data_IF_795254824637
#
_entry.id   IF_795254824637
#
_cell.length_a   1.000
_cell.length_b   1.000
_cell.length_c   1.000
_cell.angle_alpha   90.00
_cell.angle_beta   90.00
_cell.angle_gamma   90.00
#
_symmetry.space_group_name_H-M   'P 1'
#
loop_
_entity.id
_entity.type
_entity.pdbx_description
1 polymer ?
#
# COMPACT_ATOMS: atom_id res chain seq x y z
N UNK A 1 -23.01 27.00 40.62
CA UNK A 1 -21.40 26.54 40.40
C UNK A 1 -22.21 25.85 39.49
N UNK A 2 -22.36 25.64 38.20
CA UNK A 2 -21.35 25.66 37.22
C UNK A 2 -20.30 24.14 37.27
N UNK A 3 -19.71 22.98 36.57
CA UNK A 3 -20.37 22.80 34.98
C UNK A 3 -20.68 21.57 34.82
N UNK A 4 -21.33 20.89 33.64
CA UNK A 4 -21.51 19.93 33.44
C UNK A 4 -20.42 19.30 32.48
N UNK A 5 -19.60 18.52 32.39
CA UNK A 5 -19.05 17.87 31.41
C UNK A 5 -19.29 17.05 30.07
N UNK A 6 -19.80 17.28 28.76
CA UNK A 6 -20.10 16.72 28.14
C UNK A 6 -18.81 15.52 27.71
N UNK A 7 -19.76 14.24 27.48
CA UNK A 7 -18.65 12.96 27.06
C UNK A 7 -17.56 13.38 25.90
N UNK A 8 -16.28 13.50 25.87
CA UNK A 8 -15.91 14.05 24.63
C UNK A 8 -15.36 13.09 23.36
N UNK A 9 -16.16 13.70 22.37
CA UNK A 9 -16.60 13.05 21.35
C UNK A 9 -14.96 13.14 20.66
N UNK A 10 -14.49 12.26 19.88
CA UNK A 10 -13.51 11.89 19.28
C UNK A 10 -13.17 12.99 17.62
N UNK A 11 -14.36 13.23 17.68
CA UNK A 11 -14.50 14.27 16.76
C UNK A 11 -14.58 15.69 17.24
N UNK A 12 -13.95 16.29 18.51
CA UNK A 12 -14.02 17.19 19.01
C UNK A 12 -13.25 18.41 18.26
N UNK A 13 -13.47 19.79 18.60
CA UNK A 13 -12.75 20.65 17.41
C UNK A 13 -11.50 20.92 18.26
N UNK A 14 -11.40 20.23 19.66
CA UNK A 14 -10.30 21.00 20.23
C UNK A 14 -9.36 19.69 20.22
N UNK A 15 -9.67 18.13 19.98
CA UNK A 15 -9.00 17.64 19.79
C UNK A 15 -8.34 17.06 18.23
N UNK A 16 -9.44 17.93 17.21
CA UNK A 16 -8.59 17.81 15.84
C UNK A 16 -7.63 18.89 15.90
N UNK A 17 -7.88 19.81 16.59
CA UNK A 17 -6.60 20.57 16.80
C UNK A 17 -5.43 20.32 16.93
N UNK A 18 -5.41 19.62 18.35
CA UNK A 18 -4.36 18.55 18.80
C UNK A 18 -3.79 17.66 17.83
N UNK A 19 -4.67 16.81 17.14
CA UNK A 19 -4.02 16.13 16.17
C UNK A 19 -3.15 16.74 14.76
N UNK A 20 -3.77 17.65 13.99
CA UNK A 20 -3.58 18.73 13.48
C UNK A 20 -1.86 18.79 14.63
N UNK A 21 -2.03 19.78 15.07
CA UNK A 21 -0.10 19.68 15.77
C UNK A 21 0.61 18.66 16.18
N UNK A 22 0.05 17.80 16.12
CA UNK A 22 0.86 16.28 16.66
C UNK A 22 1.22 15.68 14.50
N UNK A 23 -0.04 16.43 13.86
CA UNK A 23 1.01 15.98 12.76
C UNK A 23 2.12 17.12 12.05
N UNK A 24 2.08 17.99 12.69
CA UNK A 24 3.14 18.88 12.28
C UNK A 24 4.13 18.82 13.03
N UNK A 25 4.02 18.38 14.54
CA UNK A 25 5.56 18.26 14.92
C UNK A 25 5.98 16.64 14.59
N UNK A 26 5.45 15.91 14.19
CA UNK A 26 5.86 14.39 13.46
C UNK A 26 5.54 14.05 12.10
N UNK A 27 5.87 14.68 11.35
CA UNK A 27 5.62 15.33 10.00
C UNK A 27 4.72 13.68 9.50
N UNK A 28 3.21 13.89 9.79
CA UNK A 28 2.31 12.70 9.35
C UNK A 28 1.97 13.61 8.28
N UNK A 29 1.43 13.11 7.33
CA UNK A 29 0.91 13.13 5.99
C UNK A 29 -0.54 13.24 6.34
N UNK A 30 -0.99 11.56 6.92
CA UNK A 30 -2.60 12.01 6.59
C UNK A 30 -2.95 10.80 8.41
N UNK A 31 -4.19 10.99 8.75
CA UNK A 31 -4.91 10.63 9.45
C UNK A 31 -5.97 10.05 9.37
N UNK A 32 -6.16 8.26 9.95
CA UNK A 32 -7.62 8.35 10.10
C UNK A 32 -8.15 8.23 11.05
N UNK A 33 -9.64 8.29 11.68
CA UNK A 33 -9.91 8.34 13.12
C UNK A 33 -11.59 7.66 12.81
N UNK A 34 -11.65 6.36 13.45
CA UNK A 34 -13.11 5.79 12.86
C UNK A 34 -13.48 5.72 14.60
N UNK A 35 -14.50 6.20 14.84
CA UNK A 35 -15.42 5.62 16.32
C UNK A 35 -16.82 5.18 15.82
N UNK A 36 -17.33 4.08 16.24
CA UNK A 36 -18.71 3.06 15.31
C UNK A 36 -18.84 3.68 13.78
N UNK A 37 -19.64 3.86 13.36
CA UNK A 37 -19.97 4.24 12.11
C UNK A 37 -19.60 5.41 11.53
N UNK A 38 -18.81 6.51 12.28
CA UNK A 38 -18.08 7.53 12.01
C UNK A 38 -17.07 7.29 11.61
N UNK A 39 -16.21 8.08 10.28
CA UNK A 39 -14.96 8.41 9.95
C UNK A 39 -14.72 9.53 9.88
N UNK A 40 -13.63 10.36 10.12
CA UNK A 40 -12.73 11.42 9.31
C UNK A 40 -11.23 11.33 8.92
N UNK A 41 -11.03 11.88 8.02
CA UNK A 41 -9.57 11.94 7.68
C UNK A 41 -9.53 13.05 7.29
N UNK A 42 -8.07 13.23 8.22
CA UNK A 42 -6.99 15.03 8.34
C UNK A 42 -6.13 14.43 7.63
N UNK A 43 -5.77 15.23 6.76
CA UNK A 43 -4.54 15.19 5.28
C UNK A 43 -3.73 17.35 5.26
N UNK A 44 -2.51 17.02 5.28
CA UNK A 44 -2.11 18.33 5.15
C UNK A 44 -1.67 19.03 3.78
N UNK A 45 -3.13 19.33 3.07
CA UNK A 45 -3.07 19.63 1.90
C UNK A 45 -2.95 18.63 0.82
N UNK A 46 -3.07 18.81 -0.78
CA UNK A 46 -4.56 19.70 -0.77
C UNK A 46 -5.13 19.09 -2.36
N UNK A 47 -6.23 18.88 -2.34
CA UNK A 47 -7.33 18.92 -3.60
C UNK A 47 -7.67 20.16 -3.83
N UNK A 48 -7.22 20.63 -4.80
CA UNK A 48 -8.14 22.04 -5.66
C UNK A 48 -8.13 21.39 -6.65
N UNK A 49 -9.52 22.21 -7.18
CA UNK A 49 -9.59 21.90 -8.79
C UNK A 49 -9.33 23.23 -9.14
N UNK A 50 -8.17 23.62 -10.04
CA UNK A 50 -8.01 24.49 -10.24
C UNK A 50 -8.74 24.85 -11.92
N UNK A 51 -9.74 25.50 -11.98
CA UNK A 51 -10.64 26.00 -13.16
C UNK A 51 -10.32 27.06 -13.58
N UNK A 52 -9.22 27.55 -15.10
CA UNK A 52 -8.93 29.14 -14.94
C UNK A 52 -9.41 28.39 -16.72
N UNK A 53 -9.86 30.14 -16.80
CA UNK A 53 -10.57 29.84 -18.27
C UNK A 53 -9.15 30.37 -19.92
N UNK A 54 -9.62 30.36 -20.73
CA UNK A 54 -8.10 30.31 -21.69
C UNK A 54 -8.04 31.80 -22.15
N UNK A 55 -6.25 32.05 -22.21
CA UNK A 55 -6.30 32.52 -23.38
C UNK A 55 -5.03 32.37 -24.62
N UNK A 56 -5.26 32.96 -25.72
CA UNK A 56 -4.18 33.47 -26.87
C UNK A 56 -3.18 32.23 -27.40
N UNK A 57 -2.97 32.20 -28.75
CA UNK A 57 -2.81 31.17 -29.61
C UNK A 57 -0.69 31.78 -29.60
N UNK A 58 0.14 30.80 -29.35
CA UNK A 58 1.42 30.51 -29.79
C UNK A 58 1.85 29.58 -29.80
N UNK A 59 2.72 28.79 -30.52
CA UNK A 59 2.94 27.44 -31.34
C UNK A 59 3.15 26.25 -30.40
N UNK A 60 3.10 25.44 -31.15
CA UNK A 60 3.09 24.06 -30.84
C UNK A 60 4.00 23.04 -30.09
N UNK A 61 4.39 23.10 -28.82
CA UNK A 61 5.37 22.59 -28.17
C UNK A 61 4.63 21.25 -28.11
N UNK A 62 5.45 19.98 -28.28
CA UNK A 62 4.45 18.63 -28.47
C UNK A 62 3.83 18.03 -26.62
N UNK A 63 2.97 17.94 -26.98
CA UNK A 63 2.40 17.22 -25.62
C UNK A 63 3.31 15.95 -25.18
N UNK A 64 3.84 16.18 -23.96
CA UNK A 64 4.28 14.79 -23.00
C UNK A 64 2.97 13.96 -22.53
N UNK A 65 3.11 12.91 -23.33
CA UNK A 65 2.10 11.79 -22.99
C UNK A 65 1.96 11.61 -21.61
N UNK A 66 0.79 11.51 -20.66
CA UNK A 66 0.70 11.52 -19.51
C UNK A 66 2.00 10.11 -19.56
N UNK A 67 2.37 10.28 -17.92
CA UNK A 67 3.44 8.94 -17.94
C UNK A 67 2.66 7.98 -17.23
N UNK A 68 2.61 6.71 -17.82
CA UNK A 68 1.94 5.64 -17.25
C UNK A 68 1.99 5.16 -16.35
N UNK A 69 1.49 4.95 -15.26
CA UNK A 69 0.62 5.01 -13.87
C UNK A 69 1.73 3.17 -14.02
N UNK A 70 2.50 2.78 -13.60
CA UNK A 70 3.30 1.48 -13.80
C UNK A 70 2.68 0.60 -12.99
N UNK A 71 1.66 0.82 -12.00
CA UNK A 71 1.00 -0.40 -11.56
C UNK A 71 -0.48 -0.64 -12.18
N UNK A 72 -1.07 0.17 -12.79
CA UNK A 72 -2.11 0.36 -13.91
C UNK A 72 -2.01 -1.44 -14.20
N UNK A 73 -3.08 -2.05 -14.32
CA UNK A 73 -3.29 -3.57 -14.56
C UNK A 73 -2.43 -4.72 -13.79
N UNK A 74 -2.08 -4.29 -12.92
CA UNK A 74 -1.19 -4.81 -11.98
C UNK A 74 -1.78 -5.27 -10.58
N UNK A 75 -1.57 -6.76 -10.40
CA UNK A 75 -2.61 -7.37 -9.00
C UNK A 75 -1.32 -7.68 -8.07
N UNK A 76 -1.86 -8.33 -7.03
CA UNK A 76 -0.68 -8.98 -6.00
C UNK A 76 -0.91 -10.26 -5.49
N UNK A 77 0.25 -10.84 -5.02
CA UNK A 77 0.44 -11.89 -4.08
C UNK A 77 0.30 -11.17 -2.83
N UNK A 78 0.04 -11.58 -2.19
CA UNK A 78 -0.32 -11.26 -0.59
C UNK A 78 -0.05 -11.97 0.23
N UNK A 79 0.37 -11.62 1.66
CA UNK A 79 1.04 -12.77 2.62
C UNK A 79 -0.35 -13.57 2.98
N UNK A 80 -0.76 -14.87 3.31
CA UNK A 80 -1.92 -14.84 4.02
C UNK A 80 -1.84 -15.44 5.32
N UNK A 81 -0.98 -15.68 5.94
CA UNK A 81 -0.88 -15.34 7.22
C UNK A 81 0.33 -14.21 7.89
N UNK A 82 0.90 -14.04 9.04
CA UNK A 82 1.69 -13.35 9.60
C UNK A 82 3.18 -14.35 9.83
N UNK A 83 4.24 -14.00 9.70
CA UNK A 83 5.67 -14.80 9.62
C UNK A 83 6.16 -13.90 9.14
N UNK A 84 7.52 -14.31 8.76
CA UNK A 84 8.79 -14.36 7.99
C UNK A 84 8.89 -14.45 6.97
N UNK A 85 8.95 -13.68 5.55
CA UNK A 85 9.20 -13.99 4.42
C UNK A 85 10.64 -14.42 3.94
N UNK A 86 10.37 -15.39 3.31
CA UNK A 86 11.98 -16.04 2.75
C UNK A 86 11.77 -16.41 1.14
N UNK A 87 12.91 -15.47 0.69
CA UNK A 87 12.49 -15.91 -1.16
C UNK A 87 13.10 -17.00 -1.53
N UNK A 88 13.65 -17.97 -0.99
CA UNK A 88 14.55 -19.37 -1.29
C UNK A 88 13.77 -20.11 0.07
N UNK A 89 14.34 -21.67 -1.00
CA UNK A 89 13.92 -22.99 0.47
C UNK A 89 14.95 -22.98 1.66
N UNK A 90 15.88 -22.34 1.40
CA UNK A 90 17.06 -22.37 2.05
C UNK A 90 18.08 -21.76 1.43
N UNK A 91 19.34 -21.43 2.62
CA UNK A 91 20.54 -20.51 1.94
C UNK A 91 21.08 -20.45 0.43
N UNK A 92 21.40 -22.12 0.39
CA UNK A 92 22.06 -22.29 -1.05
C UNK A 92 21.15 -22.72 -2.37
N UNK A 93 19.85 -22.14 -1.75
CA UNK A 93 18.81 -22.74 -2.96
C UNK A 93 19.08 -21.17 -4.07
N UNK A 94 18.61 -21.12 -5.21
CA UNK A 94 17.52 -20.19 -5.81
C UNK A 94 16.73 -19.78 -5.61
N UNK A 95 15.96 -18.26 -5.85
CA UNK A 95 14.76 -17.87 -5.26
C UNK A 95 14.04 -18.72 -6.02
N UNK A 96 12.75 -18.46 -5.68
CA UNK A 96 11.26 -19.38 -5.96
C UNK A 96 11.22 -18.86 -7.47
N UNK A 97 11.09 -17.40 -7.44
CA UNK A 97 10.82 -16.25 -8.42
C UNK A 97 11.87 -15.46 -8.52
N UNK A 98 12.29 -14.75 -9.80
CA UNK A 98 12.46 -13.31 -9.97
C UNK A 98 11.86 -12.18 -10.84
N UNK A 99 11.97 -10.86 -10.84
CA UNK A 99 11.32 -10.12 -11.86
C UNK A 99 11.38 -10.90 -12.90
N UNK A 100 10.20 -10.52 -14.13
CA UNK A 100 10.24 -10.79 -15.38
C UNK A 100 9.73 -12.40 -15.04
N UNK A 101 10.10 -13.70 -14.63
CA UNK A 101 9.64 -14.89 -14.26
C UNK A 101 7.74 -14.88 -14.84
N UNK A 102 7.54 -15.76 -15.49
CA UNK A 102 6.08 -16.51 -15.32
C UNK A 102 5.61 -17.62 -14.21
N UNK A 103 4.25 -17.58 -13.75
CA UNK A 103 3.80 -18.21 -12.60
C UNK A 103 2.37 -18.51 -12.68
N UNK A 104 1.99 -19.55 -12.35
CA UNK A 104 0.91 -20.14 -12.48
C UNK A 104 0.26 -20.41 -11.12
N UNK A 105 -0.86 -21.01 -11.15
CA UNK A 105 -2.01 -20.89 -9.73
C UNK A 105 -0.87 -21.60 -8.82
N UNK A 106 -0.43 -22.55 -9.12
CA UNK A 106 -0.07 -23.30 -8.27
C UNK A 106 1.59 -23.02 -8.20
N UNK A 107 2.19 -22.57 -8.63
CA UNK A 107 3.79 -22.19 -8.59
C UNK A 107 4.11 -21.53 -7.01
N UNK A 108 4.66 -22.57 -6.61
CA UNK A 108 5.27 -21.81 -5.20
C UNK A 108 6.03 -20.36 -5.48
N UNK A 109 5.87 -19.47 -4.69
CA UNK A 109 6.13 -17.75 -4.90
C UNK A 109 7.61 -17.47 -3.91
N UNK A 110 7.45 -17.91 -2.58
CA UNK A 110 8.22 -17.88 -1.39
C UNK A 110 7.67 -18.90 -0.52
N UNK A 111 8.08 -18.82 0.81
CA UNK A 111 8.22 -19.34 2.05
C UNK A 111 8.01 -18.17 2.65
N UNK A 112 6.70 -18.71 3.93
CA UNK A 112 6.66 -17.80 5.42
C UNK A 112 6.74 -18.76 6.51
N UNK A 113 7.73 -18.29 7.23
CA UNK A 113 7.47 -18.83 8.58
C UNK A 113 6.81 -18.51 9.35
N UNK A 114 5.87 -19.06 10.34
CA UNK A 114 5.23 -18.66 11.41
C UNK A 114 5.48 -20.33 12.75
N UNK A 115 5.74 -19.39 13.49
CA UNK A 115 5.95 -20.28 14.98
C UNK A 115 7.18 -21.43 14.37
N UNK A 116 7.91 -21.63 13.70
CA UNK A 116 8.99 -22.57 12.82
C UNK A 116 8.16 -23.52 12.40
N UNK A 117 7.45 -23.29 11.42
CA UNK A 117 6.29 -23.96 10.53
C UNK A 117 7.02 -23.22 9.05
N UNK A 118 7.60 -23.78 8.40
CA UNK A 118 7.93 -23.19 7.20
C UNK A 118 6.48 -23.44 5.91
N UNK A 119 6.06 -22.74 5.55
CA UNK A 119 4.79 -22.54 4.77
C UNK A 119 4.69 -22.62 3.43
N UNK A 120 5.31 -22.98 2.20
CA UNK A 120 5.08 -22.75 0.97
C UNK A 120 3.80 -22.06 0.54
N UNK A 121 4.20 -20.96 -0.44
CA UNK A 121 2.99 -19.76 -0.54
C UNK A 121 2.59 -20.45 -2.18
N UNK A 122 1.85 -20.55 -2.35
CA UNK A 122 1.17 -20.77 -4.28
C UNK A 122 1.04 -19.17 -4.23
N UNK A 123 1.00 -19.20 -5.87
CA UNK A 123 0.74 -17.88 -6.02
C UNK A 123 -0.76 -17.79 -6.43
N UNK A 124 -1.75 -18.50 -6.66
CA UNK A 124 -2.93 -18.47 -6.72
C UNK A 124 -3.51 -17.61 -7.99
N UNK A 125 -2.72 -17.34 -8.69
CA UNK A 125 -2.62 -16.81 -9.79
C UNK A 125 -1.92 -16.75 -10.84
N UNK A 126 -2.30 -16.63 -12.29
CA UNK A 126 -1.37 -16.56 -13.39
C UNK A 126 -0.78 -15.19 -13.72
N UNK A 127 0.32 -14.90 -14.14
CA UNK A 127 0.90 -14.24 -14.91
C UNK A 127 2.03 -13.63 -14.56
N UNK A 128 2.98 -12.58 -14.89
CA UNK A 128 4.13 -12.11 -14.63
C UNK A 128 4.87 -11.44 -13.92
N UNK A 129 5.86 -11.75 -13.08
CA UNK A 129 6.37 -11.35 -11.86
C UNK A 129 6.69 -9.76 -12.67
N UNK A 130 6.50 -8.59 -11.73
CA UNK A 130 7.14 -7.09 -12.42
C UNK A 130 7.74 -6.50 -11.30
N UNK A 131 7.47 -6.96 -9.96
CA UNK A 131 8.12 -6.64 -8.54
C UNK A 131 8.11 -7.71 -7.60
N UNK A 132 9.03 -7.06 -6.85
CA UNK A 132 9.21 -8.23 -5.52
C UNK A 132 8.81 -7.20 -4.61
N UNK A 133 8.41 -7.03 -3.84
CA UNK A 133 7.84 -5.83 -2.73
C UNK A 133 8.55 -6.24 -1.61
N UNK A 134 8.79 -7.17 -1.28
CA UNK A 134 9.37 -7.61 0.60
C UNK A 134 10.71 -8.08 0.45
N UNK A 135 11.58 -8.09 1.07
CA UNK A 135 13.13 -8.64 0.93
C UNK A 135 12.93 -9.65 1.68
N UNK A 136 14.12 -10.53 1.68
CA UNK A 136 14.29 -11.68 2.24
C UNK A 136 14.38 -11.32 4.08
N UNK A 137 14.20 -12.60 4.53
CA UNK A 137 13.95 -12.30 6.16
C UNK A 137 13.25 -11.25 6.64
N UNK A 138 12.31 -10.62 5.80
CA UNK A 138 11.44 -9.63 6.20
C UNK A 138 10.33 -9.84 6.73
N UNK A 139 10.10 -9.36 8.19
CA UNK A 139 8.62 -9.93 8.35
C UNK A 139 7.15 -8.84 7.67
N UNK A 140 6.30 -9.77 7.81
CA UNK A 140 5.15 -10.12 6.70
C UNK A 140 4.39 -10.00 8.04
N UNK A 141 2.76 -9.38 7.30
CA UNK A 141 1.42 -9.30 8.03
C UNK A 141 0.11 -9.88 7.24
N UNK A 142 -0.61 -10.23 7.33
CA UNK A 142 -1.91 -11.21 6.82
C UNK A 142 -2.23 -9.86 5.97
N UNK A 143 -2.37 -10.19 4.79
CA UNK A 143 -2.93 -9.06 3.61
C UNK A 143 -1.89 -8.73 2.99
N UNK A 144 -0.45 -8.39 3.69
CA UNK A 144 1.41 -7.81 2.76
C UNK A 144 1.09 -7.78 1.47
N UNK A 145 1.09 -7.34 0.59
CA UNK A 145 1.60 -7.82 -0.61
C UNK A 145 2.91 -7.85 -0.50
N UNK A 146 3.41 -9.17 -1.65
CA UNK A 146 4.58 -9.59 -1.43
C UNK A 146 5.13 -9.57 -2.85
N UNK A 147 4.15 -9.57 -4.17
CA UNK A 147 4.74 -9.47 -5.14
C UNK A 147 3.85 -8.65 -5.96
N UNK A 148 4.20 -8.18 -7.12
CA UNK A 148 3.32 -7.59 -7.96
C UNK A 148 3.10 -8.40 -9.12
N UNK A 149 2.50 -8.43 -10.09
CA UNK A 149 2.33 -9.28 -11.26
C UNK A 149 1.86 -8.37 -12.15
N UNK A 150 1.78 -8.51 -14.10
CA UNK A 150 1.03 -8.31 -14.84
C UNK A 150 -0.39 -9.30 -15.00
N UNK A 151 -1.61 -9.77 -14.56
CA UNK A 151 -2.14 -11.07 -14.64
C UNK A 151 -2.28 -11.53 -16.32
N UNK A 152 -2.21 -12.38 -16.97
CA UNK A 152 -2.36 -13.24 -17.70
C UNK A 152 -3.84 -12.64 -18.74
N UNK A 153 -3.93 -12.34 -19.82
CA UNK A 153 -5.19 -12.22 -20.36
C UNK A 153 -6.47 -13.57 -20.03
#
# INVERSE_FOLDING_TARGET
MSKGGKPKDVFDVERIRQIIELMEEHDLSEVDLQQGDEKIKLGRGGSAPIYSAPPAAAPAAASAAPAADPTAGTITINAPMVGTFYSKANPESPSFVKVGDHVGPETVVCIVEAMKVFNEIPAECSGKIVEILVSDQEPVDFGKPMFRLTPDA
#
